data_IF_858986274149
#
_entry.id   IF_858986274149
#
_cell.length_a   1.000
_cell.length_b   1.000
_cell.length_c   1.000
_cell.angle_alpha   90.00
_cell.angle_beta   90.00
_cell.angle_gamma   90.00
#
_symmetry.space_group_name_H-M   'P 1'
#
loop_
_entity.id
_entity.type
_entity.pdbx_description
1 polymer ?
#
# COMPACT_ATOMS: atom_id res chain seq x y z
N UNK A 1 -10.83 10.09 21.21
CA UNK A 1 -10.29 8.64 21.05
C UNK A 1 -9.12 8.44 21.02
N UNK A 2 -8.30 9.04 20.62
CA UNK A 2 -6.54 8.96 20.61
C UNK A 2 -6.04 9.42 22.11
N UNK A 3 -6.27 11.21 22.47
CA UNK A 3 -6.50 11.67 23.46
C UNK A 3 -7.07 11.03 24.81
N UNK A 4 -7.92 9.77 24.43
CA UNK A 4 -8.60 8.72 25.53
C UNK A 4 -7.64 7.76 25.87
N UNK A 5 -6.40 7.10 25.10
CA UNK A 5 -5.83 6.22 25.42
C UNK A 5 -4.19 6.45 25.69
N UNK A 6 -4.26 8.30 25.46
CA UNK A 6 -2.79 8.58 26.10
C UNK A 6 -3.09 8.51 27.70
N UNK A 7 -4.15 9.05 28.28
CA UNK A 7 -4.27 8.84 29.50
C UNK A 7 -4.73 7.44 29.99
N UNK A 8 -4.40 6.09 29.57
CA UNK A 8 -4.38 4.88 29.92
C UNK A 8 -3.11 4.19 30.24
N UNK A 9 -2.18 4.88 29.56
CA UNK A 9 -0.77 4.03 30.24
C UNK A 9 0.21 2.87 29.39
N UNK A 10 -0.81 2.41 28.27
CA UNK A 10 -0.80 1.47 27.58
C UNK A 10 0.39 1.75 26.70
N UNK A 11 1.60 0.24 26.82
CA UNK A 11 2.65 0.15 26.40
C UNK A 11 2.63 0.28 25.12
N UNK A 12 3.92 0.91 23.97
CA UNK A 12 4.32 0.93 22.74
C UNK A 12 4.51 -0.42 21.84
N UNK A 13 4.03 -1.33 21.64
CA UNK A 13 4.57 -2.37 21.03
C UNK A 13 3.72 -2.99 19.47
N UNK A 14 2.54 -2.12 20.02
CA UNK A 14 1.54 -2.53 18.74
C UNK A 14 0.63 -0.99 17.91
N UNK A 15 0.95 -1.04 16.37
CA UNK A 15 0.53 0.21 15.92
C UNK A 15 -1.19 -0.13 15.75
N UNK A 16 -1.70 1.30 16.30
CA UNK A 16 -2.94 1.01 16.60
C UNK A 16 -3.75 1.98 15.27
N UNK A 17 -4.69 1.54 14.83
CA UNK A 17 -5.40 2.26 13.79
C UNK A 17 -7.22 2.08 14.75
N UNK A 18 -7.76 2.83 14.70
CA UNK A 18 -8.94 3.53 15.47
C UNK A 18 -9.88 2.88 14.33
N UNK A 19 -11.07 2.10 15.03
CA UNK A 19 -12.04 1.75 14.11
C UNK A 19 -13.06 2.95 13.84
N UNK A 20 -14.39 2.94 13.50
CA UNK A 20 -15.54 3.75 13.06
C UNK A 20 -15.98 3.84 14.37
N UNK A 21 -16.32 2.91 15.27
CA UNK A 21 -17.10 2.56 16.67
C UNK A 21 -16.14 3.16 17.91
N UNK A 22 -14.90 3.93 17.62
CA UNK A 22 -14.60 3.75 19.18
C UNK A 22 -13.35 2.85 19.56
N UNK A 23 -13.39 1.35 19.28
CA UNK A 23 -12.30 0.63 19.46
C UNK A 23 -11.14 0.85 18.41
N UNK A 24 -9.97 -0.36 18.73
CA UNK A 24 -8.75 -0.70 18.05
C UNK A 24 -9.00 -1.48 17.26
N UNK A 25 -8.52 -1.66 16.06
CA UNK A 25 -8.03 -2.78 15.38
C UNK A 25 -6.14 -2.85 14.55
N UNK A 26 -5.92 -4.29 15.29
CA UNK A 26 -4.76 -4.71 14.14
C UNK A 26 -4.15 -3.95 12.90
N UNK A 27 -3.19 -4.27 12.70
CA UNK A 27 -2.78 -3.92 11.54
C UNK A 27 -3.36 -5.06 10.24
N UNK A 28 -3.43 -5.69 10.42
CA UNK A 28 -3.76 -6.76 9.39
C UNK A 28 -5.09 -6.91 8.99
N UNK A 29 -6.39 -6.75 9.65
CA UNK A 29 -7.69 -6.53 9.65
C UNK A 29 -7.90 -4.74 9.41
N UNK A 30 -6.89 -4.12 9.52
CA UNK A 30 -7.10 -2.89 8.81
C UNK A 30 -6.98 -2.73 6.98
N UNK A 31 -5.52 -3.78 6.84
CA UNK A 31 -5.13 -4.09 6.12
C UNK A 31 -5.92 -4.42 4.52
N UNK A 32 -6.93 -5.45 5.40
CA UNK A 32 -8.11 -5.97 5.34
C UNK A 32 -9.25 -5.34 4.83
N UNK A 33 -9.61 -4.70 5.47
CA UNK A 33 -10.71 -3.76 5.43
C UNK A 33 -10.43 -2.27 4.53
N UNK A 34 -9.03 -2.00 4.22
CA UNK A 34 -8.37 -1.08 3.48
C UNK A 34 -8.79 -1.51 1.61
N UNK A 35 -7.98 -3.28 2.05
CA UNK A 35 -7.74 -3.79 0.62
C UNK A 35 -9.34 -4.29 0.15
N UNK A 36 -10.83 -4.39 1.32
CA UNK A 36 -12.16 -4.55 0.85
C UNK A 36 -12.44 -3.23 0.53
N UNK A 37 -12.22 -1.79 1.16
CA UNK A 37 -13.04 -0.62 0.38
C UNK A 37 -12.11 -0.33 -0.54
N UNK A 38 -10.80 -0.50 -0.90
CA UNK A 38 -10.29 -0.13 -2.68
C UNK A 38 -10.75 -1.26 -3.39
N UNK A 39 -10.62 -2.73 -2.72
CA UNK A 39 -11.33 -3.31 -4.09
C UNK A 39 -12.55 -2.62 -4.43
N UNK A 40 -12.27 -2.54 -5.56
CA UNK A 40 -13.86 -2.18 -6.12
C UNK A 40 -14.67 -3.22 -6.09
N UNK A 41 -15.70 -3.07 -5.46
CA UNK A 41 -16.21 -4.34 -6.26
C UNK A 41 -16.15 -4.94 -7.79
N UNK A 42 -14.89 -5.94 -7.98
CA UNK A 42 -14.55 -5.49 -9.46
C UNK A 42 -16.17 -5.51 -10.30
N UNK A 43 -15.93 -4.56 -10.92
CA UNK A 43 -17.63 -4.43 -11.86
C UNK A 43 -17.81 -5.81 -12.06
N UNK A 44 -19.64 -5.90 -11.73
CA UNK A 44 -19.54 -7.56 -12.00
C UNK A 44 -19.02 -8.45 -12.94
N UNK A 45 -18.86 -8.16 -14.17
CA UNK A 45 -18.13 -8.22 -15.11
C UNK A 45 -16.66 -9.04 -14.29
N UNK A 46 -15.69 -8.01 -14.05
CA UNK A 46 -14.10 -8.41 -13.57
C UNK A 46 -14.59 -9.68 -12.06
N UNK A 47 -16.03 -9.94 -11.40
CA UNK A 47 -15.61 -10.46 -11.04
C UNK A 47 -16.21 -11.89 -11.62
N UNK A 48 -16.69 -12.02 -12.76
CA UNK A 48 -17.49 -13.13 -13.00
C UNK A 48 -16.57 -13.44 -14.25
N UNK A 49 -15.50 -12.89 -15.08
CA UNK A 49 -14.45 -13.19 -15.67
C UNK A 49 -13.53 -13.93 -14.39
N UNK A 50 -13.60 -13.35 -13.51
CA UNK A 50 -12.63 -14.30 -12.03
C UNK A 50 -13.36 -15.29 -11.94
N UNK A 51 -14.53 -15.85 -11.63
CA UNK A 51 -15.17 -16.93 -11.68
C UNK A 51 -14.93 -17.95 -13.32
N UNK A 52 -15.25 -17.42 -14.16
CA UNK A 52 -15.02 -18.44 -15.57
C UNK A 52 -13.49 -18.35 -15.70
N UNK A 53 -12.23 -17.92 -15.06
CA UNK A 53 -11.04 -18.35 -15.08
C UNK A 53 -11.13 -19.34 -13.93
N UNK A 54 -11.17 -19.26 -12.89
CA UNK A 54 -11.35 -20.40 -11.96
C UNK A 54 -11.83 -21.35 -12.18
N UNK A 55 -13.29 -21.23 -13.27
CA UNK A 55 -13.72 -22.40 -13.74
C UNK A 55 -13.13 -23.62 -14.50
N UNK A 56 -12.19 -22.56 -15.49
CA UNK A 56 -11.93 -22.85 -16.63
C UNK A 56 -10.08 -23.87 -16.18
N UNK A 57 -9.26 -23.20 -15.13
CA UNK A 57 -8.57 -23.43 -14.18
C UNK A 57 -8.40 -25.08 -14.02
N UNK A 58 -9.97 -24.83 -13.10
CA UNK A 58 -10.34 -26.13 -12.65
C UNK A 58 -10.98 -27.53 -13.32
N UNK A 59 -11.74 -27.01 -14.84
CA UNK A 59 -11.59 -28.27 -15.50
C UNK A 59 -10.43 -28.95 -16.52
N UNK A 60 -9.13 -27.62 -16.21
CA UNK A 60 -7.80 -27.89 -16.64
C UNK A 60 -7.46 -29.14 -15.22
N UNK A 61 -7.73 -29.40 -14.51
CA UNK A 61 -7.40 -30.24 -13.22
C UNK A 61 -6.15 -29.31 -12.30
N UNK A 62 -6.10 -28.05 -13.24
CA UNK A 62 -4.76 -27.36 -12.10
C UNK A 62 -5.25 -26.73 -10.80
N UNK A 63 -4.49 -26.99 -9.93
CA UNK A 63 -4.40 -25.97 -8.86
C UNK A 63 -3.34 -24.68 -9.13
N UNK A 64 -4.30 -23.79 -8.22
CA UNK A 64 -3.48 -22.23 -8.27
C UNK A 64 -1.73 -22.01 -8.19
N UNK A 65 -1.23 -22.64 -7.70
CA UNK A 65 0.09 -23.13 -7.91
C UNK A 65 0.87 -23.59 -9.13
N UNK A 66 0.32 -24.51 -9.96
CA UNK A 66 0.10 -25.38 -10.94
C UNK A 66 0.27 -24.21 -12.09
N UNK A 67 -0.94 -23.27 -11.85
CA UNK A 67 -1.56 -22.44 -13.19
C UNK A 67 -0.60 -21.23 -13.11
N UNK A 68 0.18 -20.82 -11.47
CA UNK A 68 1.13 -19.58 -11.42
C UNK A 68 2.61 -19.92 -12.12
N UNK A 69 2.42 -21.35 -11.75
CA UNK A 69 4.48 -21.45 -12.38
C UNK A 69 3.94 -21.74 -14.02
N UNK A 70 2.90 -22.43 -14.29
CA UNK A 70 2.66 -22.46 -16.08
C UNK A 70 2.69 -20.82 -16.52
N UNK A 71 2.29 -19.94 -16.03
CA UNK A 71 2.29 -18.68 -16.30
C UNK A 71 3.38 -17.79 -16.18
N UNK A 72 4.10 -18.24 -15.10
CA UNK A 72 5.42 -17.36 -14.67
C UNK A 72 4.83 -16.45 -13.90
N UNK A 73 3.71 -16.61 -12.83
CA UNK A 73 3.00 -15.30 -12.16
C UNK A 73 3.26 -16.00 -10.79
N UNK A 74 3.28 -14.95 -9.97
CA UNK A 74 2.91 -15.11 -8.36
C UNK A 74 1.76 -15.81 -8.32
N UNK A 75 1.45 -16.49 -7.52
CA UNK A 75 0.37 -17.49 -6.93
C UNK A 75 -0.82 -16.38 -6.41
N UNK A 76 0.29 -15.44 -5.82
CA UNK A 76 -1.09 -14.00 -5.24
C UNK A 76 -1.51 -13.36 -6.72
N UNK A 77 -1.08 -13.31 -7.71
CA UNK A 77 -1.66 -12.93 -9.07
C UNK A 77 -2.72 -13.41 -9.38
N UNK A 78 -2.42 -14.68 -9.46
CA UNK A 78 -3.57 -16.03 -9.92
C UNK A 78 -4.86 -15.51 -8.99
N UNK A 79 -4.46 -15.88 -7.80
CA UNK A 79 -5.47 -15.80 -6.69
C UNK A 79 -6.18 -14.63 -6.80
N UNK A 80 -5.74 -13.16 -7.54
CA UNK A 80 -6.47 -11.89 -7.73
C UNK A 80 -6.99 -11.54 -8.59
N UNK A 81 -6.65 -12.13 -9.45
CA UNK A 81 -7.28 -12.56 -10.85
C UNK A 81 -8.28 -13.56 -10.44
N UNK A 82 -8.44 -14.52 -10.22
CA UNK A 82 -9.76 -14.84 -9.89
C UNK A 82 -10.82 -14.87 -9.10
N UNK A 83 -10.46 -14.05 -8.02
CA UNK A 83 -11.42 -13.05 -7.23
C UNK A 83 -11.85 -12.19 -7.71
N UNK A 84 -11.32 -11.38 -8.63
CA UNK A 84 -11.89 -10.37 -9.67
C UNK A 84 -11.37 -8.83 -9.21
N UNK A 85 -10.17 -8.84 -8.88
CA UNK A 85 -9.65 -7.69 -7.57
C UNK A 85 -8.39 -7.52 -8.23
N UNK A 86 -8.18 -7.75 -9.34
CA UNK A 86 -7.38 -6.84 -10.65
C UNK A 86 -7.50 -7.12 -11.85
N UNK A 87 -7.27 -5.95 -12.60
CA UNK A 87 -7.87 -5.73 -13.94
C UNK A 87 -6.45 -6.64 -14.71
N UNK A 88 -6.70 -7.63 -15.67
CA UNK A 88 -6.30 -8.56 -16.97
C UNK A 88 -6.78 -7.90 -17.67
N UNK A 89 -5.72 -7.43 -19.01
CA UNK A 89 -5.94 -7.18 -20.10
C UNK A 89 -6.12 -8.07 -20.95
N UNK A 90 -7.02 -8.19 -22.24
CA UNK A 90 -7.48 -9.05 -23.15
C UNK A 90 -6.25 -10.17 -23.33
N UNK A 91 -5.00 -9.54 -23.73
CA UNK A 91 -3.75 -9.89 -23.90
C UNK A 91 -3.24 -11.00 -22.58
N UNK A 92 -3.66 -11.09 -21.23
CA UNK A 92 -3.33 -11.74 -20.75
C UNK A 92 -4.23 -12.59 -19.90
N UNK A 93 -5.25 -12.49 -20.17
CA UNK A 93 -6.79 -13.28 -20.37
C UNK A 93 -6.36 -14.42 -21.73
N UNK A 94 -5.81 -14.27 -22.71
CA UNK A 94 -5.11 -15.12 -23.71
C UNK A 94 -4.10 -16.21 -23.49
N UNK A 95 -3.57 -15.63 -23.02
CA UNK A 95 -2.24 -15.85 -21.82
C UNK A 95 -2.80 -17.40 -20.95
N UNK A 96 -3.65 -16.61 -20.23
CA UNK A 96 -4.54 -17.88 -19.54
C UNK A 96 -5.31 -18.45 -20.14
N UNK A 97 -6.20 -18.47 -21.03
CA UNK A 97 -6.94 -19.47 -21.66
C UNK A 97 -6.19 -20.43 -22.51
N UNK A 98 -4.61 -20.14 -23.00
CA UNK A 98 -3.95 -21.09 -23.41
C UNK A 98 -2.98 -22.01 -22.44
N UNK A 99 -3.11 -21.55 -21.45
CA UNK A 99 -2.15 -21.87 -20.25
C UNK A 99 -3.18 -22.99 -19.58
N UNK A 100 -4.55 -22.92 -19.53
CA UNK A 100 -5.76 -23.80 -19.17
C UNK A 100 -6.14 -24.57 -20.39
N UNK A 101 -5.46 -24.50 -21.35
CA UNK A 101 -6.11 -25.28 -22.98
C UNK A 101 -7.72 -25.00 -22.58
N UNK A 102 -7.99 -23.65 -22.62
CA UNK A 102 -9.33 -23.93 -23.58
C UNK A 102 -9.55 -23.37 -24.41
N UNK A 103 -10.55 -24.38 -24.90
CA UNK A 103 -11.12 -25.00 -26.72
C UNK A 103 -11.41 -23.03 -27.26
N UNK A 104 -10.63 -22.88 -28.57
CA UNK A 104 -10.93 -22.01 -29.12
C UNK A 104 -12.32 -21.48 -29.63
N UNK A 105 -13.39 -22.28 -29.68
CA UNK A 105 -14.76 -22.45 -29.97
C UNK A 105 -15.63 -21.72 -28.36
N UNK A 106 -14.87 -21.81 -26.97
CA UNK A 106 -14.59 -21.15 -25.99
C UNK A 106 -14.60 -19.99 -25.21
N UNK A 107 -13.43 -19.34 -26.12
CA UNK A 107 -12.89 -18.08 -25.84
C UNK A 107 -13.00 -16.94 -25.96
N UNK A 108 -14.38 -16.54 -27.46
CA UNK A 108 -14.68 -15.21 -27.45
C UNK A 108 -15.50 -14.47 -26.62
N UNK A 109 -16.58 -15.49 -25.86
CA UNK A 109 -17.26 -14.92 -24.68
C UNK A 109 -16.65 -14.31 -23.96
N UNK A 110 -15.40 -15.20 -23.11
CA UNK A 110 -14.27 -15.02 -22.25
C UNK A 110 -13.56 -13.76 -22.35
N UNK A 111 -13.05 -13.72 -23.56
CA UNK A 111 -12.27 -12.35 -24.20
C UNK A 111 -13.46 -11.10 -24.47
N UNK A 112 -14.56 -11.21 -24.79
CA UNK A 112 -15.72 -10.01 -24.59
C UNK A 112 -16.26 -9.79 -23.36
N UNK A 113 -16.20 -10.73 -22.35
CA UNK A 113 -16.67 -10.54 -20.64
C UNK A 113 -15.19 -9.71 -20.30
N UNK A 114 -13.94 -10.01 -20.84
CA UNK A 114 -12.36 -9.31 -20.56
C UNK A 114 -12.64 -7.73 -20.69
N UNK A 115 -13.07 -7.37 -21.57
CA UNK A 115 -13.25 -5.90 -22.46
C UNK A 115 -13.78 -5.27 -21.15
N UNK A 116 -14.78 -6.01 -21.30
CA UNK A 116 -15.51 -4.56 -19.87
C UNK A 116 -15.40 -4.92 -18.80
N UNK A 117 -14.65 -6.12 -18.52
CA UNK A 117 -13.65 -6.35 -16.90
C UNK A 117 -12.78 -5.41 -16.60
N UNK A 118 -11.61 -4.55 -17.88
CA UNK A 118 -11.07 -3.78 -18.16
C UNK A 118 -10.98 -2.85 -17.89
N UNK A 119 -12.54 -2.44 -18.15
CA UNK A 119 -12.92 -1.07 -17.54
C UNK A 119 -12.57 -0.32 -16.58
N UNK A 120 -11.90 0.99 -16.20
CA UNK A 120 -11.52 1.46 -15.14
C UNK A 120 -13.10 1.67 -14.05
N UNK A 121 -13.10 1.43 -13.04
CA UNK A 121 -14.55 1.65 -11.94
C UNK A 121 -13.48 2.59 -10.83
N UNK A 122 -14.96 3.29 -10.19
CA UNK A 122 -14.37 4.28 -9.67
C UNK A 122 -13.34 3.94 -8.25
N UNK A 123 -13.51 2.45 -8.08
CA UNK A 123 -13.07 2.33 -6.52
C UNK A 123 -11.00 2.16 -7.43
N UNK A 124 -11.35 1.46 -8.62
CA UNK A 124 -9.92 2.13 -9.19
C UNK A 124 -8.98 3.23 -9.21
N UNK A 125 -9.39 4.39 -9.15
CA UNK A 125 -9.08 5.82 -8.67
C UNK A 125 -8.46 5.70 -7.49
N UNK A 126 -9.29 4.96 -6.60
CA UNK A 126 -8.47 5.32 -5.44
C UNK A 126 -7.52 4.41 -4.54
N UNK A 127 -7.36 3.32 -5.91
CA UNK A 127 -6.07 2.24 -5.84
C UNK A 127 -4.82 2.83 -5.34
N UNK A 128 -4.44 3.81 -5.51
CA UNK A 128 -3.31 4.98 -4.54
C UNK A 128 -3.68 5.19 -3.25
N UNK A 129 -4.50 4.75 -2.65
CA UNK A 129 -4.78 4.61 -1.08
C UNK A 129 -4.51 3.35 -0.65
N UNK A 130 -3.13 3.72 0.10
CA UNK A 130 -3.11 1.77 0.34
C UNK A 130 -2.69 2.19 2.24
N UNK A 131 -2.70 1.04 2.83
CA UNK A 131 -2.10 1.31 4.34
C UNK A 131 -0.84 2.32 4.50
N UNK A 132 0.11 2.04 3.51
CA UNK A 132 1.23 2.53 3.42
C UNK A 132 1.37 3.72 3.04
N UNK A 133 0.37 4.31 2.13
CA UNK A 133 -0.07 5.59 2.11
C UNK A 133 -0.75 6.39 3.13
N UNK A 134 -1.40 5.83 4.47
CA UNK A 134 -1.92 6.01 5.31
C UNK A 134 -1.32 6.25 6.33
N UNK A 135 0.00 5.28 6.70
CA UNK A 135 1.17 5.50 7.36
C UNK A 135 2.02 6.46 7.46
N UNK A 136 2.55 7.15 5.69
CA UNK A 136 2.70 8.06 5.43
C UNK A 136 2.87 9.19 6.25
N UNK A 137 0.91 9.40 5.69
CA UNK A 137 0.16 10.88 5.93
C UNK A 137 0.24 10.99 7.38
N UNK A 138 -0.28 9.78 7.87
CA UNK A 138 0.11 9.75 9.53
C UNK A 138 1.58 10.68 10.32
N UNK A 139 2.42 9.65 9.70
CA UNK A 139 3.69 10.54 9.79
C UNK A 139 4.03 11.69 9.31
N UNK A 140 3.72 12.20 8.23
CA UNK A 140 3.54 14.07 7.90
C UNK A 140 3.11 14.47 9.05
N UNK A 141 1.85 14.43 9.38
CA UNK A 141 1.11 14.83 10.19
C UNK A 141 1.62 15.09 11.49
N UNK A 142 2.07 13.55 12.21
CA UNK A 142 3.20 14.13 13.23
C UNK A 142 4.15 14.96 13.37
N UNK A 143 5.00 15.12 12.08
CA UNK A 143 6.16 15.47 11.92
C UNK A 143 6.03 16.34 11.49
N UNK A 144 5.08 17.58 10.67
CA UNK A 144 4.76 18.94 10.85
C UNK A 144 4.49 19.09 11.93
N UNK A 145 3.51 18.58 13.23
CA UNK A 145 2.83 18.92 14.36
C UNK A 145 3.94 18.52 15.68
N UNK A 146 5.47 18.99 15.40
CA UNK A 146 6.61 18.81 15.42
C UNK A 146 7.27 17.41 17.06
N UNK A 147 6.29 16.43 16.38
CA UNK A 147 6.70 15.11 17.27
C UNK A 147 7.88 14.29 16.76
N UNK A 148 8.66 13.90 17.58
CA UNK A 148 10.11 13.18 17.50
C UNK A 148 10.21 11.73 16.63
N UNK A 149 10.87 11.59 15.95
CA UNK A 149 11.10 10.66 15.20
C UNK A 149 10.91 9.28 15.88
N UNK A 150 10.94 9.30 17.44
CA UNK A 150 10.62 8.30 18.51
C UNK A 150 9.66 8.24 18.66
N UNK A 151 8.57 8.99 18.92
CA UNK A 151 7.44 9.18 19.47
C UNK A 151 6.31 8.94 17.93
N UNK A 152 6.90 9.33 16.66
CA UNK A 152 6.19 8.95 15.51
C UNK A 152 6.40 7.42 15.46
N UNK A 153 7.64 6.79 15.68
CA UNK A 153 7.83 5.08 15.46
C UNK A 153 6.99 4.63 16.47
N UNK A 154 6.86 4.86 17.27
CA UNK A 154 6.04 3.95 18.46
C UNK A 154 4.73 4.42 18.46
N UNK A 155 3.75 5.23 17.61
CA UNK A 155 3.06 5.31 17.15
C UNK A 155 2.64 4.42 15.54
N UNK A 156 3.57 4.36 14.75
CA UNK A 156 3.68 3.32 13.56
C UNK A 156 4.54 2.09 14.13
N UNK A 157 5.02 1.42 14.94
CA UNK A 157 5.06 0.47 15.27
C UNK A 157 6.71 0.12 14.83
N UNK A 158 7.46 1.13 14.44
CA UNK A 158 8.61 1.02 13.90
C UNK A 158 9.44 0.22 15.21
N UNK A 159 10.47 -1.02 14.82
CA UNK A 159 11.53 -1.23 16.24
C UNK A 159 13.00 -0.50 16.17
N UNK A 160 12.96 0.44 14.87
CA UNK A 160 13.61 1.16 15.00
C UNK A 160 13.48 2.53 14.45
N UNK A 161 13.39 3.92 15.67
CA UNK A 161 13.21 5.38 15.41
C UNK A 161 13.70 5.44 14.28
N UNK A 162 15.60 5.47 13.80
CA UNK A 162 16.03 5.60 12.28
C UNK A 162 15.45 5.55 11.38
N UNK A 163 14.29 4.44 10.91
CA UNK A 163 13.85 4.26 9.75
C UNK A 163 12.73 5.23 9.65
N UNK A 164 11.89 5.63 10.88
CA UNK A 164 11.04 6.83 10.70
C UNK A 164 11.54 7.81 10.29
N UNK A 165 12.84 8.66 10.48
CA UNK A 165 13.46 9.66 10.79
C UNK A 165 13.72 9.61 9.04
N UNK A 166 14.37 8.34 8.74
CA UNK A 166 15.53 8.33 7.01
C UNK A 166 14.06 8.01 6.25
N UNK A 167 12.96 7.12 6.41
CA UNK A 167 12.00 6.72 5.22
C UNK A 167 10.74 7.56 5.58
N UNK A 168 10.31 8.48 6.59
CA UNK A 168 8.77 8.47 6.66
C UNK A 168 8.96 10.30 7.31
N UNK A 169 9.76 10.71 7.87
CA UNK A 169 10.15 12.12 7.86
C UNK A 169 10.45 13.23 6.82
N UNK A 170 10.26 14.28 6.56
CA UNK A 170 11.10 15.16 5.63
C UNK A 170 11.84 15.55 5.99
N UNK A 171 12.98 15.74 5.30
CA UNK A 171 13.91 16.61 5.77
C UNK A 171 13.96 17.97 5.73
N UNK A 172 12.43 18.42 5.90
CA UNK A 172 12.25 20.44 6.21
C UNK A 172 12.98 21.33 5.54
N UNK A 173 12.45 22.30 5.34
CA UNK A 173 13.50 23.29 4.84
C UNK A 173 14.69 23.40 5.46
N UNK A 174 15.73 23.74 5.16
CA UNK A 174 16.69 23.85 5.31
C UNK A 174 17.07 24.63 6.99
N UNK A 175 17.92 24.04 8.12
CA UNK A 175 17.34 24.90 9.52
C UNK A 175 17.66 25.61 9.49
N UNK A 176 17.39 26.73 9.46
CA UNK A 176 17.69 28.41 9.79
C UNK A 176 18.32 28.29 11.00
N UNK A 177 18.63 27.39 11.88
CA UNK A 177 18.66 27.47 13.56
C UNK A 177 20.41 26.55 12.70
N UNK A 178 20.45 25.86 12.34
CA UNK A 178 21.74 25.34 11.81
C UNK A 178 22.82 26.56 11.17
N UNK A 179 22.21 27.60 10.37
CA UNK A 179 22.48 28.08 9.69
C UNK A 179 22.86 29.08 10.70
N UNK A 180 22.17 29.76 11.79
CA UNK A 180 22.19 30.59 12.45
C UNK A 180 23.78 30.15 13.59
N UNK A 181 23.67 28.77 13.91
CA UNK A 181 24.74 27.85 15.09
C UNK A 181 25.83 28.18 14.00
N UNK A 182 26.12 27.99 12.87
CA UNK A 182 27.59 27.62 11.89
C UNK A 182 27.63 29.34 11.84
N UNK A 183 27.16 30.20 11.62
CA UNK A 183 27.45 31.78 11.76
C UNK A 183 27.83 32.32 12.79
N UNK A 184 27.62 32.01 14.11
CA UNK A 184 27.67 32.07 15.49
C UNK A 184 29.24 31.47 15.63
N UNK A 185 29.50 30.18 15.06
CA UNK A 185 30.53 29.31 15.57
C UNK A 185 31.73 29.71 14.63
N UNK A 186 31.06 30.28 13.03
CA UNK A 186 32.46 30.72 12.66
C UNK A 186 32.75 32.63 12.67
N UNK A 187 31.70 33.56 12.95
CA UNK A 187 31.53 34.69 13.29
C UNK A 187 32.74 34.78 14.52
N UNK A 188 33.27 34.06 14.87
CA UNK A 188 34.11 34.17 16.03
C UNK A 188 35.66 34.02 15.35
N UNK A 189 36.24 34.50 14.45
CA UNK A 189 37.63 34.71 14.19
C UNK A 189 37.83 36.49 13.27
N UNK A 190 38.54 37.15 14.71
CA UNK A 190 39.06 38.07 14.52
C UNK A 190 39.93 38.43 13.36
N UNK A 191 39.92 38.66 12.21
CA UNK A 191 40.94 38.95 10.88
C UNK A 191 41.97 40.04 12.27
N UNK A 192 42.96 39.29 11.99
CA UNK A 192 44.23 40.32 12.89
C UNK A 192 44.30 41.57 11.60
N UNK A 193 44.07 42.39 12.24
CA UNK A 193 44.10 44.12 11.27
C UNK A 193 45.72 44.09 11.21
N UNK A 194 45.98 43.72 10.00
CA UNK A 194 47.42 44.27 9.31
C UNK A 194 47.71 45.58 9.16
N UNK A 195 48.77 46.10 10.69
CA UNK A 195 49.34 47.57 10.60
C UNK A 195 50.14 47.38 9.03
N UNK A 196 49.88 47.88 8.59
CA UNK A 196 51.74 48.23 7.79
C UNK A 196 50.81 49.62 6.21
#
# INVERSE_FOLDING_TARGET
MLMARAAQGIRDSEPVFCDALGGHRDPSNVRRDLRNARSPVGSQARVDLGKQLAAARSSAGLTQREAAAQLNWPRTRVGLAEHGRIRLPRANVLTVLDAYAVPHRQRQPILDLAEVAAEPVEGDALSWITSHNFRKTTATILDEAGQSARAIADQLGHARPSMTQDVYMSRGTKNPGAAAALEQAMGNKEEPKNRG
#
